data_IF_400605827105
#
_entry.id   IF_400605827105
#
_cell.length_a   1.000
_cell.length_b   1.000
_cell.length_c   1.000
_cell.angle_alpha   90.00
_cell.angle_beta   90.00
_cell.angle_gamma   90.00
#
_symmetry.space_group_name_H-M   'P 1'
#
loop_
_entity.id
_entity.type
_entity.pdbx_description
1 polymer ?
#
# COMPACT_ATOMS: atom_id res chain seq x y z
N UNK A 1 -1.14 25.34 -9.99
CA UNK A 1 -1.31 24.31 -9.03
C UNK A 1 -0.95 23.30 -9.92
N UNK A 2 0.01 22.34 -9.48
CA UNK A 2 0.24 21.05 -10.26
C UNK A 2 -0.39 20.03 -9.57
N UNK A 3 -1.16 19.04 -9.38
CA UNK A 3 -1.33 17.90 -8.83
C UNK A 3 -1.22 16.36 -9.26
N UNK A 4 0.16 16.14 -8.11
CA UNK A 4 0.93 15.11 -8.95
C UNK A 4 0.08 14.00 -8.64
N UNK A 5 -0.98 13.06 -8.70
CA UNK A 5 -1.34 11.71 -8.43
C UNK A 5 -0.52 10.96 -8.96
N UNK A 6 0.13 10.41 -7.64
CA UNK A 6 0.76 8.97 -8.11
C UNK A 6 -0.17 7.83 -7.92
N UNK A 7 -0.75 7.65 -8.90
CA UNK A 7 -1.39 6.46 -8.87
C UNK A 7 -1.15 5.25 -9.63
N UNK A 8 0.16 4.66 -8.86
CA UNK A 8 0.26 3.31 -9.28
C UNK A 8 -0.37 2.21 -8.87
N UNK A 9 -1.37 1.53 -9.53
CA UNK A 9 -2.30 0.70 -9.16
C UNK A 9 -1.30 -0.94 -8.69
N UNK A 10 -1.31 -1.49 -7.96
CA UNK A 10 -0.98 -2.62 -7.52
C UNK A 10 -2.04 -3.77 -7.61
N UNK A 11 -1.93 -4.79 -8.53
CA UNK A 11 -2.73 -5.59 -8.10
C UNK A 11 -1.99 -7.14 -7.93
N UNK A 12 -2.83 -7.56 -6.92
CA UNK A 12 -2.21 -9.05 -6.93
C UNK A 12 -2.70 -10.14 -6.92
N UNK A 13 -2.35 -11.26 -7.77
CA UNK A 13 -3.15 -12.49 -8.04
C UNK A 13 -3.25 -13.12 -6.69
N UNK A 14 -5.01 -13.35 -6.59
CA UNK A 14 -5.37 -13.76 -5.70
C UNK A 14 -6.21 -15.21 -5.82
N UNK A 15 -6.24 -16.17 -4.90
CA UNK A 15 -7.28 -17.01 -4.99
C UNK A 15 -8.40 -17.49 -3.92
N UNK A 16 -9.61 -17.35 -4.57
CA UNK A 16 -10.91 -17.30 -3.86
C UNK A 16 -11.16 -18.45 -3.63
N UNK A 17 -11.63 -19.23 -2.89
CA UNK A 17 -12.05 -20.41 -2.38
C UNK A 17 -13.39 -20.79 -1.81
N UNK A 18 -14.07 -21.26 -3.16
CA UNK A 18 -14.93 -21.93 -2.37
C UNK A 18 -15.29 -22.87 -1.32
N UNK A 19 -15.36 -23.25 -0.22
CA UNK A 19 -15.25 -23.88 0.63
C UNK A 19 -16.46 -25.54 0.57
N UNK A 20 -17.61 -24.31 0.08
CA UNK A 20 -18.24 -25.56 0.01
C UNK A 20 -18.83 -26.58 -1.18
N UNK A 21 -18.40 -25.54 -2.51
CA UNK A 21 -18.14 -26.23 -3.17
C UNK A 21 -15.89 -27.07 -4.12
N UNK A 22 -15.23 -26.70 -3.22
CA UNK A 22 -13.93 -27.54 -3.06
C UNK A 22 -13.88 -26.55 -4.17
N UNK A 23 -14.01 -25.42 -4.80
CA UNK A 23 -13.32 -24.89 -5.80
C UNK A 23 -12.97 -23.44 -5.60
N UNK A 24 -11.59 -23.20 -6.54
CA UNK A 24 -11.04 -22.26 -6.06
C UNK A 24 -10.86 -21.41 -7.13
N UNK A 25 -11.20 -20.09 -7.36
CA UNK A 25 -11.24 -18.82 -8.34
C UNK A 25 -10.01 -17.90 -8.72
N UNK A 26 -8.84 -17.74 -9.06
CA UNK A 26 -8.23 -16.94 -8.78
C UNK A 26 -8.81 -15.64 -9.51
N UNK A 27 -8.46 -14.67 -9.10
CA UNK A 27 -8.87 -13.44 -9.27
C UNK A 27 -7.81 -12.15 -8.91
N UNK A 28 -7.21 -11.21 -10.08
CA UNK A 28 -6.67 -10.30 -9.62
C UNK A 28 -7.66 -9.13 -8.55
N UNK A 29 -6.99 -9.04 -7.69
CA UNK A 29 -7.53 -8.01 -6.36
C UNK A 29 -6.34 -6.71 -6.47
N UNK A 30 -6.97 -5.62 -6.28
CA UNK A 30 -6.54 -4.30 -6.05
C UNK A 30 -6.05 -4.54 -4.99
N UNK A 31 -4.69 -3.72 -4.38
CA UNK A 31 -3.89 -3.45 -3.41
C UNK A 31 -4.67 -1.96 -2.91
N UNK A 32 -5.66 -2.22 -2.32
CA UNK A 32 -6.21 -0.83 -1.98
C UNK A 32 -5.77 -0.79 -0.83
N UNK A 33 -4.71 0.30 -0.69
CA UNK A 33 -4.22 0.77 0.81
C UNK A 33 -5.48 1.80 1.12
N UNK A 34 -6.45 2.03 0.70
CA UNK A 34 -7.92 2.80 1.58
C UNK A 34 -7.54 3.70 2.45
N UNK A 35 -6.28 3.97 2.33
CA UNK A 35 -5.60 5.10 3.21
C UNK A 35 -5.75 5.88 3.64
N UNK A 36 -6.73 6.86 4.35
CA UNK A 36 -6.67 7.76 4.65
C UNK A 36 -5.67 8.71 6.06
N UNK A 37 -4.62 7.49 6.10
CA UNK A 37 -3.27 7.62 6.54
C UNK A 37 -1.90 7.66 5.73
N UNK A 38 -1.88 8.03 4.17
CA UNK A 38 -0.87 8.31 3.83
C UNK A 38 0.23 9.43 4.10
N UNK A 39 0.00 9.59 5.52
CA UNK A 39 0.56 10.51 6.33
C UNK A 39 1.38 9.79 7.45
N UNK A 40 2.90 9.58 8.14
CA UNK A 40 3.27 9.32 9.15
C UNK A 40 3.90 10.41 9.87
N UNK A 41 3.27 10.27 10.83
CA UNK A 41 3.49 11.69 11.83
C UNK A 41 5.50 11.40 12.44
N UNK A 42 5.57 12.46 12.15
CA UNK A 42 7.23 12.34 12.65
C UNK A 42 7.91 11.92 14.07
N UNK A 43 6.53 12.21 15.34
CA UNK A 43 7.41 11.22 16.39
C UNK A 43 7.20 9.80 16.02
N UNK A 44 6.34 8.93 15.42
CA UNK A 44 6.19 7.89 15.16
C UNK A 44 7.08 7.15 14.21
N UNK A 45 7.66 8.62 13.21
CA UNK A 45 8.92 8.00 12.29
C UNK A 45 10.27 8.43 12.95
N UNK A 46 10.14 8.95 13.80
CA UNK A 46 11.30 9.13 14.57
C UNK A 46 11.32 8.36 15.61
N UNK A 47 11.06 7.96 16.06
CA UNK A 47 10.47 6.68 17.45
C UNK A 47 11.14 5.34 16.63
N UNK A 48 11.06 4.98 15.71
CA UNK A 48 10.86 3.72 14.89
C UNK A 48 12.67 3.79 14.17
N UNK A 49 13.23 4.94 13.69
CA UNK A 49 14.20 5.01 13.66
C UNK A 49 14.14 4.59 11.74
N UNK A 50 12.81 5.29 11.17
CA UNK A 50 12.71 5.28 9.93
C UNK A 50 13.84 6.13 8.88
N UNK A 51 14.20 5.18 7.82
CA UNK A 51 15.20 6.34 6.84
C UNK A 51 14.08 7.35 5.89
N UNK A 52 13.99 8.40 6.70
CA UNK A 52 13.18 9.39 5.75
C UNK A 52 14.39 10.36 5.22
N UNK A 53 14.02 10.62 4.16
CA UNK A 53 14.12 11.23 3.27
C UNK A 53 14.01 12.88 3.20
N UNK A 54 14.66 13.86 3.35
CA UNK A 54 14.17 15.27 3.17
C UNK A 54 13.67 16.03 2.33
N UNK A 55 12.59 16.05 1.84
CA UNK A 55 11.80 17.04 0.93
C UNK A 55 12.71 17.86 0.55
N UNK A 56 13.24 18.53 -0.75
CA UNK A 56 13.65 19.93 -1.01
C UNK A 56 12.32 21.08 -1.22
N UNK A 57 11.29 20.57 -0.98
CA UNK A 57 10.07 21.70 -0.49
C UNK A 57 8.96 20.67 -0.02
N UNK A 58 8.61 21.28 0.99
CA UNK A 58 7.53 21.00 1.93
C UNK A 58 6.40 21.19 1.09
N UNK A 59 5.81 20.19 1.33
CA UNK A 59 4.32 19.64 0.53
C UNK A 59 3.34 20.62 1.63
N UNK A 60 2.24 21.46 1.70
CA UNK A 60 1.64 22.14 2.12
C UNK A 60 0.07 20.89 2.34
N UNK A 61 -0.36 20.35 3.50
CA UNK A 61 -1.50 19.55 3.69
C UNK A 61 -2.68 20.88 3.62
N UNK A 62 -4.27 20.89 3.18
CA UNK A 62 -4.95 21.82 3.20
C UNK A 62 -5.90 21.05 3.59
N UNK A 63 -6.53 21.38 4.82
CA UNK A 63 -8.75 20.93 5.36
C UNK A 63 -9.16 21.05 4.10
N UNK A 64 -10.36 20.23 4.18
CA UNK A 64 -11.28 20.52 3.11
C UNK A 64 -11.85 21.44 3.05
N UNK A 65 -11.90 22.35 4.56
CA UNK A 65 -12.58 23.89 4.01
C UNK A 65 -11.53 24.79 3.45
N UNK A 66 -10.21 24.06 2.81
CA UNK A 66 -8.99 25.11 2.59
C UNK A 66 -8.22 25.71 3.38
N UNK A 67 -8.29 25.54 4.16
CA UNK A 67 -7.59 26.17 5.67
C UNK A 67 -6.19 25.07 5.51
N UNK A 68 -4.91 25.75 5.61
CA UNK A 68 -4.01 25.15 6.15
C UNK A 68 -4.03 24.35 7.31
N UNK A 69 -3.95 22.86 7.25
CA UNK A 69 -3.84 21.94 8.11
C UNK A 69 -3.12 21.76 9.28
N UNK A 70 -3.34 21.71 10.42
CA UNK A 70 -2.68 22.24 11.95
C UNK A 70 -1.62 21.56 12.19
N UNK A 71 -1.60 20.45 11.55
CA UNK A 71 -0.54 19.46 12.10
C UNK A 71 0.60 19.50 10.70
N UNK A 72 0.36 20.69 10.07
CA UNK A 72 1.47 21.32 9.13
C UNK A 72 1.54 20.62 8.09
N UNK A 73 3.06 21.14 6.80
CA UNK A 73 3.21 19.86 6.05
C UNK A 73 3.88 18.89 6.05
N UNK A 74 3.82 18.08 4.94
CA UNK A 74 4.85 17.16 4.48
C UNK A 74 6.42 17.53 4.25
N UNK A 75 7.33 16.96 5.37
CA UNK A 75 8.77 17.59 4.95
C UNK A 75 9.34 16.03 4.55
N UNK A 76 9.03 15.22 4.74
CA UNK A 76 10.19 13.94 4.28
C UNK A 76 9.21 12.92 3.23
N UNK A 77 9.71 12.23 3.00
CA UNK A 77 9.21 10.51 2.03
C UNK A 77 9.97 9.58 2.89
N UNK A 78 9.53 8.34 2.60
CA UNK A 78 10.29 7.08 2.92
C UNK A 78 9.89 6.01 2.06
N UNK A 79 11.06 4.97 1.80
CA UNK A 79 10.06 4.09 0.84
C UNK A 79 10.12 2.82 1.49
N UNK A 80 8.74 2.40 1.44
CA UNK A 80 8.66 1.36 1.48
C UNK A 80 8.73 0.09 0.34
N UNK A 81 9.80 -1.03 0.31
CA UNK A 81 9.66 -2.09 -0.48
C UNK A 81 9.10 -3.38 0.40
N UNK A 82 7.66 -3.98 -0.75
CA UNK A 82 7.02 -5.57 -0.33
C UNK A 82 7.23 -5.88 -1.12
N UNK A 83 7.14 -7.46 -0.95
CA UNK A 83 7.44 -8.37 -1.72
C UNK A 83 6.07 -9.15 -1.54
N UNK A 84 5.13 -9.73 -2.40
CA UNK A 84 4.52 -10.89 -2.24
C UNK A 84 4.86 -12.06 -2.76
N UNK A 85 4.85 -13.39 -2.25
CA UNK A 85 5.54 -14.41 -2.76
C UNK A 85 3.95 -15.35 -2.71
N UNK A 86 4.00 -15.47 -4.34
CA UNK A 86 3.02 -16.30 -4.62
C UNK A 86 3.02 -17.98 -3.92
N UNK A 87 2.33 -18.59 -3.02
CA UNK A 87 2.38 -19.92 -2.28
C UNK A 87 1.52 -21.01 -3.63
N UNK A 88 2.77 -21.16 -4.26
CA UNK A 88 2.77 -22.12 -5.27
C UNK A 88 2.00 -23.27 -4.16
N UNK A 89 0.81 -23.69 -4.10
CA UNK A 89 0.34 -25.01 -3.27
C UNK A 89 0.51 -26.17 -4.46
N UNK A 90 2.08 -26.99 -4.08
CA UNK A 90 1.97 -28.17 -4.94
C UNK A 90 1.09 -29.53 -4.59
N UNK A 91 -0.14 -29.24 -5.10
CA UNK A 91 -0.42 -30.29 -5.39
C UNK A 91 -0.21 -31.40 -6.34
N UNK A 92 1.05 -32.05 -6.21
CA UNK A 92 1.47 -33.29 -7.05
C UNK A 92 0.54 -33.90 -7.08
N UNK A 93 -0.93 -34.54 -7.79
CA UNK A 93 -1.56 -35.41 -8.14
C UNK A 93 -0.76 -36.48 -8.77
N UNK A 94 0.23 -37.33 -8.74
CA UNK A 94 0.78 -38.52 -9.33
C UNK A 94 -0.74 -39.16 -10.21
N UNK A 95 -0.71 -39.09 -11.32
CA UNK A 95 -1.70 -39.94 -12.05
C UNK A 95 -1.53 -41.05 -12.13
N UNK A 96 -2.36 -42.35 -11.82
CA UNK A 96 -2.18 -43.83 -11.57
C UNK A 96 -1.75 -44.00 -13.37
N UNK A 97 -0.57 -45.25 -13.05
CA UNK A 97 0.16 -45.47 -14.05
C UNK A 97 -0.64 -45.79 -15.39
#
# INVERSE_FOLDING_TARGET
>A
MHTYLFQKKICLNVCVEDLARGTVHPRSALLDSSTNSIFIDQVLAEQNGLPLVKLDVSIPIYNIDGTLNAGGCITHRYYLWSSAKDTENESSQKLPN
#
